data_IF_898960872015
#
_entry.id   IF_898960872015
#
_cell.length_a   1.000
_cell.length_b   1.000
_cell.length_c   1.000
_cell.angle_alpha   90.00
_cell.angle_beta   90.00
_cell.angle_gamma   90.00
#
_symmetry.space_group_name_H-M   'P 1'
#
loop_
_entity.id
_entity.type
_entity.pdbx_description
1 polymer ?
#
# COMPACT_ATOMS: atom_id res chain seq x y z
N UNK A 1 -36.91 -22.78 21.63
CA UNK A 1 -35.68 -23.09 21.35
C UNK A 1 -35.27 -24.32 21.39
N UNK A 2 -34.91 -24.77 20.23
CA UNK A 2 -34.76 -26.40 19.96
C UNK A 2 -33.88 -26.95 21.06
N UNK A 3 -33.65 -27.64 21.57
CA UNK A 3 -33.44 -27.93 22.39
C UNK A 3 -31.87 -28.71 22.05
N UNK A 4 -30.64 -28.02 22.68
CA UNK A 4 -29.36 -28.24 21.92
C UNK A 4 -28.66 -29.54 23.12
N UNK A 5 -28.05 -31.18 22.61
CA UNK A 5 -27.42 -32.06 23.76
C UNK A 5 -25.67 -32.58 23.08
N UNK A 6 -25.03 -32.41 23.75
CA UNK A 6 -23.56 -32.28 24.09
C UNK A 6 -23.41 -33.66 24.36
N UNK A 7 -22.72 -34.79 23.11
CA UNK A 7 -22.42 -36.10 23.08
C UNK A 7 -21.08 -36.33 22.73
N UNK A 8 -20.89 -37.21 23.19
CA UNK A 8 -19.58 -38.17 22.73
C UNK A 8 -19.66 -39.60 22.46
N UNK A 9 -19.38 -40.20 21.02
CA UNK A 9 -18.83 -41.36 20.03
C UNK A 9 -17.90 -42.02 21.04
N UNK A 10 -18.41 -42.81 21.50
CA UNK A 10 -18.01 -44.17 22.05
C UNK A 10 -17.37 -45.04 21.37
N UNK A 11 -16.59 -45.97 21.75
CA UNK A 11 -15.16 -47.33 20.81
C UNK A 11 -15.55 -47.52 19.94
N UNK A 12 -17.13 -47.56 19.87
CA UNK A 12 -18.31 -48.58 18.59
C UNK A 12 -18.36 -47.67 17.76
N UNK A 13 -18.23 -45.97 17.51
CA UNK A 13 -18.94 -45.39 17.18
C UNK A 13 -20.14 -45.11 17.13
N UNK A 14 -20.79 -45.13 18.48
CA UNK A 14 -22.22 -44.78 18.62
C UNK A 14 -22.71 -43.83 19.31
N UNK A 15 -23.25 -43.14 19.22
CA UNK A 15 -24.02 -41.79 20.36
C UNK A 15 -25.21 -42.18 20.95
N UNK A 16 -25.38 -41.63 21.82
CA UNK A 16 -26.51 -41.49 22.88
C UNK A 16 -27.68 -40.26 22.48
N UNK A 17 -28.32 -40.63 21.68
CA UNK A 17 -29.81 -40.24 21.55
C UNK A 17 -30.53 -39.54 22.98
N UNK A 18 -30.52 -38.65 23.36
CA UNK A 18 -31.53 -37.85 24.31
C UNK A 18 -32.80 -38.71 24.59
N UNK A 19 -33.68 -38.94 26.27
CA UNK A 19 -34.43 -39.27 26.04
C UNK A 19 -35.48 -38.56 25.70
N UNK A 20 -35.71 -37.68 25.98
CA UNK A 20 -36.94 -36.78 25.64
C UNK A 20 -36.95 -36.91 24.07
N UNK A 21 -36.08 -36.47 23.35
CA UNK A 21 -36.01 -36.36 21.75
C UNK A 21 -36.50 -37.98 21.39
N UNK A 22 -35.70 -39.18 22.13
CA UNK A 22 -36.84 -40.46 21.89
C UNK A 22 -37.50 -40.46 22.31
N UNK A 23 -38.34 -40.14 22.69
CA UNK A 23 -39.96 -40.13 22.87
C UNK A 23 -41.17 -39.60 22.46
N UNK A 24 -40.12 -37.65 22.05
CA UNK A 24 -41.00 -37.31 21.16
C UNK A 24 -41.23 -37.31 19.26
N UNK A 25 -39.59 -37.97 19.37
CA UNK A 25 -40.43 -38.76 18.21
C UNK A 25 -40.15 -40.25 17.83
N UNK A 26 -40.76 -40.72 18.95
CA UNK A 26 -41.10 -41.90 19.08
C UNK A 26 -39.90 -43.39 18.34
N UNK A 27 -38.87 -42.66 18.60
CA UNK A 27 -37.90 -43.74 17.90
C UNK A 27 -37.72 -44.94 18.33
N UNK A 28 -37.72 -45.60 19.64
CA UNK A 28 -38.08 -47.04 20.34
C UNK A 28 -38.38 -47.69 19.15
N UNK A 29 -37.58 -49.16 19.11
CA UNK A 29 -38.00 -50.00 18.08
C UNK A 29 -38.14 -49.78 16.56
N UNK A 30 -38.51 -48.82 16.25
CA UNK A 30 -38.15 -48.56 14.71
C UNK A 30 -36.91 -48.63 14.39
N UNK A 31 -36.93 -48.60 12.86
CA UNK A 31 -35.51 -48.83 11.80
C UNK A 31 -35.34 -47.70 11.69
N UNK A 32 -33.88 -46.94 11.78
CA UNK A 32 -33.56 -45.68 11.28
C UNK A 32 -32.23 -46.06 10.47
N UNK A 33 -32.86 -45.26 9.61
CA UNK A 33 -31.95 -44.63 8.32
C UNK A 33 -30.26 -43.38 8.75
N UNK A 34 -29.52 -43.78 8.47
CA UNK A 34 -27.96 -43.10 9.28
C UNK A 34 -27.44 -42.17 7.86
N UNK A 35 -27.72 -41.26 7.67
CA UNK A 35 -27.37 -40.57 6.32
C UNK A 35 -26.66 -39.23 6.45
N UNK A 36 -25.20 -39.24 5.21
CA UNK A 36 -24.85 -37.72 5.64
C UNK A 36 -25.75 -37.07 5.22
N UNK A 37 -25.37 -35.92 6.24
CA UNK A 37 -26.31 -35.00 5.69
C UNK A 37 -25.28 -33.53 5.52
N UNK A 38 -25.37 -32.75 4.93
CA UNK A 38 -24.99 -31.44 4.37
C UNK A 38 -23.48 -31.28 3.66
N UNK A 39 -23.37 -32.49 2.79
CA UNK A 39 -22.03 -32.33 2.14
C UNK A 39 -21.16 -32.38 2.50
N UNK A 40 -20.78 -33.25 4.10
CA UNK A 40 -19.87 -33.69 4.66
C UNK A 40 -20.02 -32.95 6.10
N UNK A 41 -21.12 -32.28 7.03
CA UNK A 41 -21.36 -31.22 7.95
C UNK A 41 -22.08 -32.49 8.64
N UNK A 42 -22.53 -33.37 8.98
CA UNK A 42 -22.75 -34.66 9.77
C UNK A 42 -23.77 -35.50 9.68
N UNK A 43 -24.80 -36.27 10.32
CA UNK A 43 -25.06 -37.17 9.62
C UNK A 43 -26.65 -36.90 10.05
N UNK A 44 -27.62 -37.33 9.50
CA UNK A 44 -29.11 -37.34 9.74
C UNK A 44 -29.42 -38.73 9.78
N UNK A 45 -30.59 -38.71 11.11
CA UNK A 45 -31.11 -39.92 11.54
C UNK A 45 -32.44 -39.96 11.56
N UNK A 46 -32.97 -40.67 10.38
CA UNK A 46 -34.58 -40.61 9.84
C UNK A 46 -35.29 -41.84 10.23
N UNK A 47 -36.21 -41.80 10.39
CA UNK A 47 -37.35 -43.44 10.46
C UNK A 47 -37.17 -44.04 9.31
N UNK A 48 -37.34 -45.16 8.85
CA UNK A 48 -37.19 -45.88 7.92
C UNK A 48 -38.53 -46.67 7.86
N UNK A 49 -38.94 -46.29 6.79
CA UNK A 49 -40.28 -47.90 6.75
C UNK A 49 -40.17 -48.83 6.76
N UNK A 50 -39.11 -49.84 5.54
CA UNK A 50 -38.36 -50.39 5.29
C UNK A 50 -37.35 -51.40 6.04
N UNK A 51 -37.05 -52.48 5.84
CA UNK A 51 -35.85 -53.24 6.40
C UNK A 51 -34.80 -53.40 5.72
N UNK A 52 -34.02 -51.94 4.94
CA UNK A 52 -32.94 -52.02 4.06
C UNK A 52 -31.26 -52.03 4.72
N UNK A 53 -30.47 -51.45 4.96
CA UNK A 53 -29.19 -50.90 5.69
C UNK A 53 -29.54 -50.19 7.25
N UNK A 54 -31.09 -50.69 7.69
CA UNK A 54 -31.28 -50.01 8.49
C UNK A 54 -30.97 -50.13 9.86
N UNK A 55 -30.26 -49.24 10.66
CA UNK A 55 -29.84 -49.33 12.06
C UNK A 55 -31.26 -49.08 13.05
N UNK A 56 -30.95 -49.82 14.49
CA UNK A 56 -32.00 -49.62 15.37
C UNK A 56 -31.35 -49.28 16.38
N UNK A 57 -32.29 -48.55 17.45
CA UNK A 57 -31.38 -47.96 18.49
C UNK A 57 -30.88 -49.45 19.55
N UNK A 58 -30.33 -48.95 20.62
CA UNK A 58 -29.63 -50.19 21.05
C UNK A 58 -30.53 -49.93 22.50
N UNK A 59 -30.64 -50.92 23.95
CA UNK A 59 -30.90 -51.02 25.11
C UNK A 59 -30.43 -49.76 25.87
N UNK A 60 -29.37 -48.89 25.50
CA UNK A 60 -29.36 -47.84 26.36
C UNK A 60 -29.81 -46.26 25.33
N UNK A 61 -30.27 -46.50 24.22
CA UNK A 61 -31.05 -45.71 23.41
C UNK A 61 -29.74 -44.75 22.19
N UNK A 62 -28.42 -45.86 22.48
CA UNK A 62 -27.66 -45.28 21.07
C UNK A 62 -27.68 -45.82 19.70
N UNK A 63 -27.12 -45.28 18.44
CA UNK A 63 -27.80 -45.08 17.54
C UNK A 63 -25.79 -45.87 16.90
N UNK A 64 -25.64 -46.24 16.30
CA UNK A 64 -24.39 -46.46 15.44
C UNK A 64 -23.96 -45.72 13.99
N UNK A 65 -22.95 -44.83 14.05
CA UNK A 65 -22.44 -44.25 13.10
C UNK A 65 -21.54 -45.27 12.03
N UNK A 66 -22.09 -45.24 11.15
CA UNK A 66 -21.49 -46.46 10.14
C UNK A 66 -19.73 -46.03 9.99
N UNK A 67 -19.20 -46.72 9.75
CA UNK A 67 -17.64 -46.55 9.51
C UNK A 67 -16.92 -45.67 8.30
N UNK A 68 -17.88 -45.66 7.21
CA UNK A 68 -17.49 -44.70 6.15
C UNK A 68 -18.27 -43.36 6.33
N UNK A 69 -19.23 -43.55 7.18
CA UNK A 69 -19.56 -41.82 7.27
C UNK A 69 -18.86 -41.27 8.41
N UNK A 70 -18.37 -41.89 9.48
CA UNK A 70 -16.80 -41.96 10.54
C UNK A 70 -15.80 -41.23 9.87
N UNK A 71 -15.26 -41.90 8.91
CA UNK A 71 -14.07 -41.47 7.88
C UNK A 71 -14.11 -40.24 7.18
N UNK A 72 -15.56 -40.05 6.77
CA UNK A 72 -15.87 -38.94 6.00
C UNK A 72 -15.60 -37.78 6.60
N UNK A 73 -16.17 -38.05 8.00
CA UNK A 73 -16.30 -36.85 8.71
C UNK A 73 -15.37 -36.45 9.65
N UNK A 74 -14.52 -37.49 9.83
CA UNK A 74 -12.85 -37.42 10.77
C UNK A 74 -13.44 -37.75 12.42
N UNK A 75 -14.58 -38.10 12.53
CA UNK A 75 -14.95 -38.86 13.86
C UNK A 75 -14.61 -40.25 14.53
N UNK A 76 -13.46 -40.03 15.27
CA UNK A 76 -12.69 -40.35 15.78
C UNK A 76 -13.37 -41.12 17.14
N UNK A 77 -12.92 -41.79 18.59
CA UNK A 77 -13.17 -42.41 19.23
C UNK A 77 -13.45 -41.24 20.23
N UNK A 78 -14.40 -40.99 21.28
CA UNK A 78 -14.29 -39.80 21.85
C UNK A 78 -14.70 -38.17 21.47
N UNK A 79 -15.13 -38.10 20.02
CA UNK A 79 -14.96 -36.75 19.53
C UNK A 79 -16.65 -36.62 20.24
N UNK A 80 -16.65 -35.21 20.34
CA UNK A 80 -17.87 -34.38 20.62
C UNK A 80 -18.57 -33.43 19.42
N UNK A 81 -20.16 -34.29 20.03
CA UNK A 81 -20.97 -34.12 18.80
C UNK A 81 -22.39 -33.22 19.29
N UNK A 82 -22.84 -32.23 18.72
CA UNK A 82 -24.11 -31.66 19.19
C UNK A 82 -25.31 -32.08 18.61
N UNK A 83 -26.13 -32.75 19.24
CA UNK A 83 -27.65 -33.43 18.41
C UNK A 83 -28.65 -32.24 18.72
N UNK A 84 -29.38 -32.51 17.27
CA UNK A 84 -30.32 -30.59 16.98
C UNK A 84 -31.28 -32.05 16.58
N UNK A 85 -32.79 -31.06 16.34
CA UNK A 85 -34.10 -32.02 16.32
C UNK A 85 -34.50 -30.95 15.13
N UNK A 86 -34.92 -31.40 13.88
CA UNK A 86 -34.63 -30.24 12.59
C UNK A 86 -36.14 -31.39 12.26
N UNK A 87 -37.42 -30.45 12.03
CA UNK A 87 -38.81 -31.38 11.71
C UNK A 87 -38.81 -33.13 12.70
N UNK A 88 -38.85 -33.99 12.08
CA UNK A 88 -38.53 -35.33 12.17
C UNK A 88 -37.44 -35.92 12.31
N UNK A 89 -36.23 -35.26 12.26
CA UNK A 89 -34.94 -36.20 12.21
C UNK A 89 -34.00 -35.55 13.07
N UNK A 90 -33.35 -36.03 13.31
CA UNK A 90 -32.60 -35.97 14.07
C UNK A 90 -30.86 -35.72 13.25
N UNK A 91 -30.70 -34.33 14.21
CA UNK A 91 -29.09 -34.02 13.22
C UNK A 91 -28.01 -34.17 14.36
N UNK A 92 -26.96 -35.00 13.88
CA UNK A 92 -26.12 -35.02 14.60
C UNK A 92 -24.48 -34.68 13.40
N UNK A 93 -24.17 -33.27 14.20
CA UNK A 93 -22.86 -32.78 13.98
C UNK A 93 -21.74 -32.35 14.70
N UNK A 94 -20.69 -32.46 14.13
CA UNK A 94 -19.64 -31.33 15.14
C UNK A 94 -19.96 -30.00 15.51
N UNK A 95 -19.30 -29.78 16.58
CA UNK A 95 -19.73 -28.41 16.94
C UNK A 95 -19.62 -27.36 15.68
N UNK A 96 -20.98 -26.73 15.69
CA UNK A 96 -21.27 -26.34 14.96
C UNK A 96 -20.34 -25.19 14.18
N UNK A 97 -19.92 -25.58 12.98
CA UNK A 97 -19.26 -24.66 11.93
C UNK A 97 -19.58 -23.22 12.71
N UNK A 98 -18.73 -22.31 12.93
CA UNK A 98 -19.73 -20.69 13.16
C UNK A 98 -18.54 -20.03 12.67
N UNK A 99 -18.86 -18.67 12.49
CA UNK A 99 -18.11 -18.25 11.76
C UNK A 99 -17.07 -17.66 13.09
N UNK A 100 -15.80 -17.76 12.92
CA UNK A 100 -14.43 -17.48 14.36
C UNK A 100 -14.97 -15.79 14.89
N UNK A 101 -15.81 -14.81 14.42
CA UNK A 101 -15.84 -13.92 14.77
C UNK A 101 -16.92 -13.28 15.25
N UNK A 102 -18.14 -14.23 14.59
CA UNK A 102 -19.60 -13.68 15.05
C UNK A 102 -20.58 -14.82 15.22
N UNK A 103 -19.54 -16.04 15.30
CA UNK A 103 -20.50 -17.10 15.71
C UNK A 103 -21.81 -17.42 15.07
N UNK A 104 -22.02 -16.74 13.94
CA UNK A 104 -23.00 -17.21 13.09
C UNK A 104 -22.86 -18.75 12.20
N UNK A 105 -24.08 -19.28 11.88
CA UNK A 105 -24.15 -20.67 11.68
C UNK A 105 -24.01 -20.63 9.63
N UNK A 106 -24.68 -19.47 9.35
CA UNK A 106 -24.73 -18.90 7.76
C UNK A 106 -23.51 -18.58 6.66
N UNK A 107 -23.95 -18.88 5.22
CA UNK A 107 -23.00 -17.67 4.54
C UNK A 107 -21.55 -18.67 4.99
N UNK A 108 -21.03 -19.28 5.83
CA UNK A 108 -19.44 -19.80 5.97
C UNK A 108 -18.35 -20.04 4.74
N UNK A 109 -17.59 -19.32 4.75
CA UNK A 109 -16.24 -19.71 3.86
C UNK A 109 -15.41 -20.33 5.16
N UNK A 110 -14.26 -21.33 4.44
CA UNK A 110 -13.50 -22.13 5.14
C UNK A 110 -11.98 -21.04 5.01
N UNK A 111 -11.38 -20.90 6.11
CA UNK A 111 -10.27 -20.19 6.05
C UNK A 111 -9.27 -20.83 6.54
N UNK A 112 -8.58 -21.29 5.98
CA UNK A 112 -7.75 -22.43 6.82
C UNK A 112 -8.18 -23.72 7.84
N UNK A 113 -7.79 -23.15 9.11
CA UNK A 113 -8.64 -24.26 10.39
C UNK A 113 -9.89 -23.67 10.72
N UNK A 114 -10.02 -22.60 10.42
CA UNK A 114 -11.42 -22.00 10.56
C UNK A 114 -12.33 -21.56 9.59
N UNK A 115 -13.95 -20.96 9.67
CA UNK A 115 -14.82 -20.78 8.96
C UNK A 115 -14.62 -18.90 9.23
N UNK A 116 -15.32 -18.23 8.04
CA UNK A 116 -15.82 -17.06 8.57
C UNK A 116 -17.24 -16.70 7.55
N UNK A 117 -17.74 -16.19 8.16
CA UNK A 117 -19.57 -15.45 7.20
C UNK A 117 -18.86 -14.56 5.85
N UNK A 118 -19.49 -14.41 5.32
CA UNK A 118 -19.37 -13.53 3.86
C UNK A 118 -19.43 -12.14 4.42
N UNK A 119 -20.60 -11.73 5.47
CA UNK A 119 -20.30 -10.46 6.76
C UNK A 119 -19.56 -10.09 7.25
N UNK A 120 -18.89 -11.20 7.81
CA UNK A 120 -17.53 -10.57 8.56
C UNK A 120 -16.60 -10.40 7.39
N UNK A 121 -16.28 -11.27 6.75
CA UNK A 121 -15.49 -11.26 5.18
C UNK A 121 -15.68 -9.99 4.41
N UNK A 122 -16.37 -9.27 4.30
CA UNK A 122 -16.63 -8.01 4.05
C UNK A 122 -16.60 -6.77 4.77
N UNK A 123 -16.30 -6.80 6.25
CA UNK A 123 -16.73 -5.81 7.26
C UNK A 123 -14.95 -5.96 7.38
N UNK A 124 -14.21 -7.19 6.96
CA UNK A 124 -12.84 -6.92 7.25
C UNK A 124 -12.43 -6.45 6.25
N UNK A 125 -12.75 -6.77 4.84
CA UNK A 125 -12.16 -6.15 3.66
C UNK A 125 -12.69 -4.58 3.43
N UNK A 126 -13.65 -3.84 4.16
CA UNK A 126 -14.03 -2.80 4.07
C UNK A 126 -13.13 -2.25 5.10
N UNK A 127 -12.74 -2.83 6.19
CA UNK A 127 -11.89 -1.88 7.65
C UNK A 127 -10.00 -1.90 6.71
N UNK A 128 -9.94 -2.76 5.53
CA UNK A 128 -8.93 -2.76 5.25
C UNK A 128 -8.43 -1.76 4.21
N UNK A 129 -10.03 -1.56 3.51
CA UNK A 129 -9.95 -0.08 2.42
C UNK A 129 -10.09 0.74 2.82
N UNK A 130 -10.73 1.21 4.40
CA UNK A 130 -11.13 2.17 5.07
C UNK A 130 -9.87 2.52 5.75
N UNK A 131 -8.68 2.00 6.07
CA UNK A 131 -7.37 2.52 6.44
C UNK A 131 -6.56 3.15 5.40
N UNK A 132 -6.58 2.74 4.41
CA UNK A 132 -5.88 3.33 3.21
C UNK A 132 -6.45 4.21 2.72
N UNK A 133 -7.88 4.35 2.79
CA UNK A 133 -8.98 5.79 2.39
C UNK A 133 -8.57 6.88 3.50
N UNK A 134 -8.01 6.53 4.66
CA UNK A 134 -7.52 7.55 6.02
C UNK A 134 -6.56 8.29 5.58
N UNK A 135 -5.81 7.70 4.85
CA UNK A 135 -3.99 8.10 4.68
C UNK A 135 -4.51 9.19 3.68
N UNK A 136 -5.25 8.84 2.59
CA UNK A 136 -5.13 9.03 0.86
C UNK A 136 -5.90 10.52 1.76
N UNK A 137 -7.08 10.51 2.44
CA UNK A 137 -7.98 11.54 2.93
C UNK A 137 -7.29 12.43 3.32
N UNK A 138 -6.58 11.87 4.82
CA UNK A 138 -5.51 12.87 5.43
C UNK A 138 -4.67 13.79 4.04
N UNK A 139 -4.25 13.13 3.36
CA UNK A 139 -2.71 13.70 2.38
C UNK A 139 -3.66 14.62 1.34
N UNK A 140 -4.80 14.36 0.74
CA UNK A 140 -5.32 14.91 -0.16
C UNK A 140 -5.63 16.40 0.41
N UNK A 141 -6.66 16.16 1.68
CA UNK A 141 -6.80 17.74 2.45
C UNK A 141 -5.40 18.67 2.68
N UNK A 142 -4.33 18.25 2.63
CA UNK A 142 -3.57 18.62 3.45
C UNK A 142 -3.04 19.12 1.78
N UNK A 143 -2.62 18.36 1.03
CA UNK A 143 -2.43 18.73 -0.70
C UNK A 143 -2.88 19.68 -1.05
N UNK A 144 -4.70 19.56 -0.87
CA UNK A 144 -5.64 21.16 -1.28
C UNK A 144 -5.33 22.27 -0.70
N UNK A 145 -5.18 22.09 0.91
CA UNK A 145 -4.85 23.55 1.58
C UNK A 145 -3.16 24.31 1.17
N UNK A 146 -2.44 23.51 0.60
CA UNK A 146 -1.13 23.84 0.56
C UNK A 146 -1.22 24.43 -1.19
N UNK A 147 -1.78 23.81 -1.84
CA UNK A 147 -2.61 24.23 -3.26
C UNK A 147 -2.92 25.46 -3.29
N UNK A 148 -3.88 25.94 -2.52
CA UNK A 148 -4.62 27.25 -2.15
C UNK A 148 -3.48 27.99 -1.93
N UNK A 149 -2.83 27.69 -0.65
CA UNK A 149 -2.02 28.94 -0.17
C UNK A 149 -1.10 29.05 -0.89
N UNK A 150 -0.47 28.25 -1.79
CA UNK A 150 0.25 28.21 -3.03
C UNK A 150 0.89 29.36 -3.84
N UNK A 151 -0.56 29.68 -4.36
CA UNK A 151 -1.44 30.63 -5.70
C UNK A 151 -0.97 32.25 -4.83
N UNK A 152 -0.66 32.28 -3.41
CA UNK A 152 -0.52 34.05 -2.99
C UNK A 152 1.09 33.73 -2.98
N UNK A 153 2.01 33.15 -3.15
CA UNK A 153 3.18 32.91 -3.21
C UNK A 153 4.01 34.27 -2.04
N UNK A 154 3.22 33.93 -0.95
CA UNK A 154 4.09 35.01 0.37
C UNK A 154 4.85 33.84 0.63
N UNK A 155 4.68 32.31 0.70
CA UNK A 155 5.81 31.59 1.41
C UNK A 155 6.58 30.47 0.33
N UNK A 156 7.31 30.37 0.40
CA UNK A 156 8.12 29.56 -0.68
C UNK A 156 8.00 27.93 -0.13
N UNK A 157 7.33 27.65 1.08
CA UNK A 157 7.34 26.63 1.50
C UNK A 157 5.90 26.09 1.53
N UNK A 158 4.70 26.33 0.59
CA UNK A 158 3.71 26.58 0.51
C UNK A 158 3.72 25.20 -0.88
N UNK A 159 4.57 25.91 -1.45
CA UNK A 159 4.66 25.44 -3.32
C UNK A 159 5.41 23.67 -2.89
N UNK A 160 6.21 24.23 -1.97
CA UNK A 160 6.96 23.10 -1.21
C UNK A 160 6.18 22.09 -0.95
N UNK A 161 5.32 21.88 0.21
CA UNK A 161 4.31 21.29 0.46
C UNK A 161 3.61 21.03 -0.37
N UNK A 162 2.81 21.83 -1.21
CA UNK A 162 1.90 20.91 -2.04
C UNK A 162 2.86 20.05 -2.93
N UNK A 163 3.63 20.00 -3.67
CA UNK A 163 4.52 19.50 -4.43
C UNK A 163 4.93 18.15 -3.68
N UNK A 164 5.29 18.32 -2.12
CA UNK A 164 5.61 17.10 -1.83
C UNK A 164 4.48 16.11 -0.96
N UNK A 165 3.20 16.76 -0.88
CA UNK A 165 2.28 15.87 -0.96
C UNK A 165 1.32 15.19 -1.97
N UNK A 166 1.66 16.01 -3.27
CA UNK A 166 1.25 15.38 -4.16
C UNK A 166 2.26 14.44 -5.00
N UNK A 167 2.98 14.48 -5.13
CA UNK A 167 4.11 13.39 -4.90
C UNK A 167 3.77 11.84 -3.85
N UNK A 168 3.40 11.95 -2.70
CA UNK A 168 3.46 11.16 -2.14
C UNK A 168 2.04 10.24 -2.19
N UNK A 169 1.07 10.95 -2.88
CA UNK A 169 -0.47 10.67 -3.44
C UNK A 169 -0.20 9.97 -4.70
N UNK A 170 0.92 10.72 -5.58
CA UNK A 170 1.17 9.66 -7.08
C UNK A 170 2.08 8.41 -6.07
N UNK A 171 2.62 8.87 -5.54
CA UNK A 171 3.58 7.09 -4.87
C UNK A 171 2.66 5.96 -4.69
N UNK A 172 1.29 6.40 -3.76
CA UNK A 172 0.39 5.61 -3.08
C UNK A 172 -0.38 4.90 -4.17
N UNK A 173 -1.04 5.86 -5.11
CA UNK A 173 -2.08 5.51 -6.28
C UNK A 173 -0.95 4.73 -7.74
N UNK A 174 0.21 5.05 -7.67
CA UNK A 174 0.91 4.19 -8.15
C UNK A 174 1.25 2.58 -7.48
N UNK A 175 1.39 2.40 -6.38
CA UNK A 175 1.61 1.59 -5.66
C UNK A 175 0.63 0.61 -5.15
N UNK A 176 -0.80 1.18 -5.60
CA UNK A 176 -2.28 0.57 -5.36
C UNK A 176 -2.38 0.07 -7.18
N UNK A 177 -1.20 0.40 -8.07
CA UNK A 177 -1.49 -0.01 -9.31
C UNK A 177 -2.63 0.75 -9.85
N UNK A 178 -3.06 1.89 -9.75
CA UNK A 178 -3.85 2.88 -10.17
C UNK A 178 -3.34 2.97 -11.32
N UNK A 179 -3.63 2.99 -12.99
CA UNK A 179 -3.76 3.06 -13.92
C UNK A 179 -2.77 4.89 -13.94
N UNK A 180 -2.18 4.69 -14.72
CA UNK A 180 -1.23 5.96 -15.18
C UNK A 180 -2.51 6.98 -16.04
N UNK A 181 -3.22 6.88 -16.53
CA UNK A 181 -4.28 7.24 -17.68
C UNK A 181 -5.45 7.68 -16.62
N UNK A 182 -5.68 6.90 -15.43
CA UNK A 182 -6.49 7.64 -14.76
C UNK A 182 -6.92 9.04 -14.49
N UNK A 183 -8.12 9.99 -14.40
CA UNK A 183 -8.20 11.30 -14.51
C UNK A 183 -7.64 11.81 -12.88
N UNK A 184 -7.74 11.30 -12.04
CA UNK A 184 -6.70 11.80 -10.89
C UNK A 184 -5.71 11.64 -11.02
N UNK A 185 -5.01 11.24 -11.81
CA UNK A 185 -3.36 10.80 -11.71
C UNK A 185 -3.05 11.60 -12.75
N UNK A 186 -3.92 11.81 -13.77
CA UNK A 186 -3.24 13.06 -14.98
C UNK A 186 -3.61 14.45 -14.47
N UNK A 187 -4.55 14.66 -13.44
CA UNK A 187 -4.94 16.05 -12.97
C UNK A 187 -3.56 16.17 -12.01
N UNK A 188 -3.28 14.78 -11.44
CA UNK A 188 -1.92 15.34 -10.17
C UNK A 188 -0.54 15.64 -11.02
N UNK A 189 -0.55 14.74 -12.32
CA UNK A 189 0.95 15.17 -12.93
C UNK A 189 0.78 16.59 -13.44
N UNK A 190 -0.46 16.63 -13.79
CA UNK A 190 -0.42 18.11 -14.66
C UNK A 190 -0.11 19.42 -13.66
N UNK A 191 -0.76 19.26 -12.67
CA UNK A 191 -0.75 19.58 -11.53
C UNK A 191 0.77 19.97 -10.58
N UNK A 192 1.04 18.91 -10.22
CA UNK A 192 2.91 18.18 -10.27
C UNK A 192 3.72 19.31 -10.99
N UNK A 193 3.53 19.15 -12.57
CA UNK A 193 4.28 20.02 -12.93
C UNK A 193 4.68 21.17 -12.98
N UNK A 194 3.58 21.68 -12.81
CA UNK A 194 3.26 23.60 -12.86
C UNK A 194 3.73 23.84 -11.50
N UNK A 195 3.40 22.84 -10.62
CA UNK A 195 4.00 23.24 -9.08
C UNK A 195 5.93 23.22 -9.54
N UNK A 196 6.24 22.21 -9.74
CA UNK A 196 7.74 21.70 -10.22
C UNK A 196 8.45 23.19 -10.96
N UNK A 197 7.71 23.70 -11.55
CA UNK A 197 8.43 24.84 -13.16
C UNK A 197 8.17 25.74 -11.67
N UNK A 198 7.90 26.00 -10.57
CA UNK A 198 7.33 27.26 -10.03
C UNK A 198 9.43 26.36 -8.68
N UNK A 199 8.63 25.61 -8.00
CA UNK A 199 9.75 24.97 -6.76
C UNK A 199 11.56 25.32 -7.45
N UNK A 200 11.40 24.62 -8.45
CA UNK A 200 12.90 24.21 -9.20
C UNK A 200 13.41 25.35 -9.19
N UNK A 201 12.65 26.91 -9.26
CA UNK A 201 13.36 28.01 -9.67
C UNK A 201 13.58 28.70 -8.56
N UNK A 202 12.61 28.32 -7.53
CA UNK A 202 12.78 28.71 -6.08
C UNK A 202 13.75 28.37 -5.18
N UNK A 203 14.21 26.92 -5.14
CA UNK A 203 15.57 26.12 -4.81
C UNK A 203 17.00 27.20 -5.67
N UNK A 204 16.50 27.32 -6.68
CA UNK A 204 17.73 28.08 -7.94
C UNK A 204 18.19 29.35 -7.49
N UNK A 205 17.27 29.96 -7.10
CA UNK A 205 17.45 31.58 -6.95
C UNK A 205 18.07 31.38 -5.02
N UNK A 206 17.61 30.68 -4.24
CA UNK A 206 18.10 30.40 -2.81
C UNK A 206 18.99 30.23 -2.79
N UNK A 207 19.81 28.97 -3.95
CA UNK A 207 21.01 28.50 -4.44
C UNK A 207 22.36 29.61 -4.56
N UNK A 208 21.88 30.24 -5.74
CA UNK A 208 22.52 31.34 -5.73
C UNK A 208 22.59 32.77 -5.12
N UNK A 209 21.80 33.02 -4.60
CA UNK A 209 21.72 34.00 -3.74
C UNK A 209 22.48 33.71 -2.71
N UNK A 210 22.50 32.84 -1.61
CA UNK A 210 23.70 32.73 -0.72
C UNK A 210 24.99 31.99 -1.40
N UNK A 211 25.11 31.80 -2.32
CA UNK A 211 26.60 32.30 -3.10
C UNK A 211 26.49 32.99 -3.12
N UNK A 212 26.20 33.83 -4.12
CA UNK A 212 26.32 35.98 -4.06
C UNK A 212 26.59 36.47 -3.08
N UNK A 213 25.92 36.24 -1.60
CA UNK A 213 26.24 36.60 -0.67
C UNK A 213 27.65 36.41 0.48
N UNK A 214 28.14 34.69 0.15
CA UNK A 214 29.00 34.59 0.67
C UNK A 214 30.21 34.19 -0.29
N UNK A 215 30.18 34.70 -1.24
CA UNK A 215 31.70 34.84 -1.96
C UNK A 215 32.07 36.49 -1.53
N UNK A 216 33.55 35.92 -1.60
CA UNK A 216 34.14 37.24 -1.02
C UNK A 216 35.13 37.81 -2.10
N UNK A 217 34.81 37.22 -3.47
CA UNK A 217 35.35 38.16 -4.68
C UNK A 217 33.69 38.68 -5.56
N UNK A 218 34.40 40.15 -5.29
CA UNK A 218 32.43 40.69 -6.15
C UNK A 218 32.62 40.44 -7.37
N UNK A 219 33.64 40.47 -8.25
CA UNK A 219 33.20 39.51 -9.68
C UNK A 219 32.17 37.96 -9.97
N UNK A 220 32.77 37.75 -9.25
CA UNK A 220 32.42 36.20 -9.05
C UNK A 220 30.81 36.09 -8.05
N UNK A 221 30.80 36.78 -7.00
CA UNK A 221 29.67 37.19 -5.96
C UNK A 221 28.97 37.87 -7.63
N UNK A 222 28.68 38.98 -8.38
CA UNK A 222 28.26 39.23 -9.54
C UNK A 222 27.81 38.34 -10.72
N UNK A 223 28.57 37.45 -10.95
CA UNK A 223 28.10 36.36 -11.66
C UNK A 223 26.71 35.83 -11.18
N UNK A 224 26.98 35.47 -9.94
CA UNK A 224 25.87 34.35 -9.00
C UNK A 224 24.54 35.34 -9.49
N UNK A 225 24.85 36.70 -8.39
CA UNK A 225 23.86 37.27 -8.74
C UNK A 225 22.88 37.52 -10.25
N UNK A 226 24.00 37.79 -11.39
CA UNK A 226 23.58 38.13 -12.63
C UNK A 226 22.44 37.22 -13.19
N UNK A 227 22.42 35.43 -12.58
CA UNK A 227 22.02 33.92 -13.05
C UNK A 227 20.62 34.00 -11.64
N UNK A 228 20.76 34.57 -10.72
CA UNK A 228 19.44 34.46 -9.87
C UNK A 228 18.48 35.23 -9.97
N UNK A 229 18.96 36.54 -10.57
CA UNK A 229 17.90 37.74 -11.39
C UNK A 229 17.48 37.12 -12.79
N UNK A 230 17.96 36.64 -13.47
CA UNK A 230 17.62 35.92 -14.69
C UNK A 230 16.49 34.67 -14.79
N UNK A 231 17.01 33.56 -13.58
CA UNK A 231 15.54 32.90 -13.14
C UNK A 231 14.61 33.51 -12.62
N UNK A 232 14.61 34.20 -11.79
CA UNK A 232 13.74 35.25 -10.76
C UNK A 232 12.52 35.87 -12.41
N UNK A 233 13.40 36.37 -13.12
CA UNK A 233 12.58 36.64 -14.29
C UNK A 233 11.47 35.56 -14.90
N UNK A 234 12.41 34.43 -14.95
CA UNK A 234 11.58 33.26 -15.24
C UNK A 234 10.61 32.38 -14.25
N UNK A 235 10.85 32.77 -12.54
CA UNK A 235 9.85 32.11 -12.07
C UNK A 235 8.39 32.89 -12.30
N UNK A 236 8.24 34.27 -12.37
CA UNK A 236 7.73 34.86 -12.49
C UNK A 236 6.23 34.34 -13.22
N UNK A 237 6.99 33.49 -14.50
CA UNK A 237 6.53 33.91 -15.34
C UNK A 237 5.85 32.53 -15.68
N UNK A 238 6.49 31.55 -14.33
CA UNK A 238 5.94 30.15 -13.93
C UNK A 238 5.13 30.85 -12.86
N UNK A 239 4.86 31.53 -12.16
CA UNK A 239 4.09 32.01 -10.61
C UNK A 239 2.58 32.46 -11.63
N UNK A 240 2.67 33.16 -12.72
CA UNK A 240 1.13 33.64 -13.16
C UNK A 240 0.95 32.39 -13.75
N UNK A 241 1.53 31.20 -14.65
CA UNK A 241 0.97 30.00 -15.39
C UNK A 241 0.45 29.08 -14.27
N UNK A 242 0.83 29.41 -13.01
CA UNK A 242 0.80 28.09 -11.86
C UNK A 242 -0.97 29.04 -11.63
N UNK A 243 -0.63 30.32 -11.45
CA UNK A 243 -1.98 31.10 -10.89
C UNK A 243 -3.17 30.50 -11.32
N UNK A 244 -3.20 31.01 -12.72
CA UNK A 244 -3.84 30.76 -14.01
C UNK A 244 -4.64 29.07 -13.81
N UNK A 245 -3.53 28.11 -14.00
CA UNK A 245 -3.90 26.88 -14.80
C UNK A 245 -4.16 25.82 -13.20
N UNK A 246 -3.53 26.17 -12.20
CA UNK A 246 -3.61 25.22 -10.83
C UNK A 246 -5.32 24.97 -10.63
N UNK A 247 -5.86 26.14 -10.20
CA UNK A 247 -7.28 26.17 -9.68
C UNK A 247 -8.28 25.63 -10.56
N UNK A 248 -7.73 25.41 -11.93
CA UNK A 248 -8.44 24.86 -13.27
C UNK A 248 -8.64 23.42 -13.19
N UNK A 249 -7.28 22.65 -12.91
CA UNK A 249 -6.71 21.64 -12.85
C UNK A 249 -7.26 20.58 -10.72
N UNK A 250 -6.93 21.32 -9.80
CA UNK A 250 -7.15 20.67 -8.66
C UNK A 250 -8.38 22.20 -8.50
N UNK A 251 -9.75 21.41 -9.11
CA UNK A 251 -10.95 21.95 -8.85
C UNK A 251 -11.60 21.23 -8.07
N UNK A 252 -12.62 21.93 -7.13
CA UNK A 252 -13.83 21.34 -7.09
C UNK A 252 -14.41 19.88 -7.47
N UNK A 253 -14.55 19.83 -9.02
CA UNK A 253 -14.54 18.49 -9.43
C UNK A 253 -13.65 17.49 -9.21
N UNK A 254 -12.09 18.07 -9.66
CA UNK A 254 -11.01 17.31 -9.07
C UNK A 254 -11.07 16.85 -7.70
N UNK A 255 -12.04 17.35 -6.79
CA UNK A 255 -12.14 16.67 -5.30
C UNK A 255 -13.51 16.06 -5.32
N UNK A 256 -14.43 15.79 -5.87
CA UNK A 256 -15.53 15.34 -6.48
C UNK A 256 -15.32 13.73 -7.35
N UNK A 257 -14.18 13.79 -8.05
CA UNK A 257 -13.87 12.84 -8.28
C UNK A 257 -12.59 11.87 -7.93
N UNK A 258 -12.38 12.54 -6.97
CA UNK A 258 -11.63 11.80 -5.60
C UNK A 258 -12.23 11.09 -4.60
N UNK A 259 -13.55 11.83 -4.00
CA UNK A 259 -14.31 11.12 -3.42
C UNK A 259 -15.02 10.25 -4.21
N UNK A 260 -15.01 10.28 -5.22
CA UNK A 260 -15.93 8.97 -5.78
C UNK A 260 -14.85 8.12 -6.12
N UNK A 261 -13.87 8.44 -6.32
CA UNK A 261 -12.48 7.20 -6.69
C UNK A 261 -12.68 6.71 -5.03
N UNK A 262 -12.50 7.03 -3.91
CA UNK A 262 -12.08 6.36 -2.53
C UNK A 262 -13.53 5.19 -2.10
N UNK A 263 -14.53 5.67 -2.63
CA UNK A 263 -15.83 5.39 -2.69
C UNK A 263 -15.92 4.70 -3.59
N UNK A 264 -15.75 4.23 -4.50
CA UNK A 264 -16.54 3.24 -5.63
C UNK A 264 -15.04 2.30 -6.33
N UNK A 265 -14.12 2.80 -6.25
CA UNK A 265 -12.67 2.13 -6.89
C UNK A 265 -11.76 1.11 -5.94
N UNK A 266 -11.53 2.30 -4.92
CA UNK A 266 -10.40 1.82 -3.81
C UNK A 266 -10.28 0.94 -3.39
N UNK A 267 -11.64 0.43 -3.02
CA UNK A 267 -11.83 -1.24 -2.58
C UNK A 267 -10.85 -2.07 -3.68
N UNK A 268 -11.20 -2.28 -4.49
CA UNK A 268 -11.11 -2.87 -6.17
C UNK A 268 -9.12 -2.97 -5.74
N UNK A 269 -8.52 -1.85 -5.56
CA UNK A 269 -7.01 -1.97 -5.93
C UNK A 269 -6.52 -2.24 -4.62
N UNK A 270 -7.49 -2.34 -3.43
CA UNK A 270 -6.60 -2.62 -2.11
C UNK A 270 -6.80 -3.90 -1.81
N UNK A 271 -7.89 -4.81 -2.11
CA UNK A 271 -8.60 -6.16 -2.04
C UNK A 271 -6.86 -7.25 -3.54
N UNK A 272 -6.75 -6.64 -4.16
CA UNK A 272 -6.03 -7.80 -4.91
C UNK A 272 -4.28 -7.04 -4.61
N UNK A 273 -4.18 -5.99 -3.52
CA UNK A 273 -2.85 -5.93 -3.03
C UNK A 273 -1.91 -6.88 -2.33
N UNK A 274 -0.95 -7.36 -2.95
CA UNK A 274 0.08 -7.86 -2.16
C UNK A 274 1.34 -7.06 -1.48
N UNK A 275 1.45 -6.89 -0.49
CA UNK A 275 2.37 -5.56 -0.16
C UNK A 275 3.47 -5.97 -0.51
N UNK A 276 3.49 -7.23 -0.08
CA UNK A 276 5.45 -8.17 0.07
C UNK A 276 5.76 -8.20 -1.14
N UNK A 277 5.07 -8.80 -1.90
CA UNK A 277 5.39 -8.94 -3.26
C UNK A 277 5.43 -7.86 -4.25
N UNK A 278 4.89 -6.53 -3.71
CA UNK A 278 4.89 -5.42 -4.06
C UNK A 278 6.10 -4.81 -3.84
N UNK A 279 6.42 -4.70 -2.78
CA UNK A 279 7.67 -3.84 -2.40
C UNK A 279 8.90 -4.86 -2.69
N UNK A 280 9.28 -6.11 -3.21
CA UNK A 280 9.89 -6.65 -3.54
C UNK A 280 10.47 -5.95 -5.42
N UNK A 281 9.15 -6.16 -5.81
CA UNK A 281 9.50 -5.53 -6.86
C UNK A 281 9.79 -4.23 -7.20
N UNK A 282 9.51 -3.24 -6.65
CA UNK A 282 10.35 -1.71 -6.20
C UNK A 282 11.43 -1.69 -6.04
N UNK A 283 12.32 -2.64 -4.44
CA UNK A 283 13.31 -2.48 -4.28
C UNK A 283 14.23 -3.23 -5.06
N UNK A 284 13.79 -4.47 -5.94
CA UNK A 284 14.58 -4.63 -7.67
C UNK A 284 14.84 -3.84 -8.29
N UNK A 285 13.52 -3.10 -8.86
CA UNK A 285 14.00 -1.99 -9.66
C UNK A 285 15.33 -0.63 -9.01
N UNK A 286 15.05 -0.68 -8.18
CA UNK A 286 16.26 0.08 -6.77
C UNK A 286 17.25 -0.45 -6.88
N UNK A 287 17.50 -1.69 -6.69
CA UNK A 287 18.52 -2.27 -6.96
C UNK A 287 19.53 -2.41 -8.26
N UNK A 288 18.46 -2.24 -9.45
CA UNK A 288 18.89 -2.49 -11.04
C UNK A 288 19.41 -0.75 -11.07
N UNK A 289 18.99 0.10 -10.68
CA UNK A 289 19.36 1.60 -11.02
C UNK A 289 20.56 1.89 -9.60
N UNK A 290 20.85 0.91 -8.90
CA UNK A 290 22.04 1.43 -8.65
C UNK A 290 23.71 0.39 -9.05
N UNK A 291 23.16 -0.56 -9.39
CA UNK A 291 23.85 -1.18 -10.71
C UNK A 291 24.36 -0.58 -11.62
N UNK A 292 23.41 -0.20 -12.60
CA UNK A 292 23.28 0.70 -13.55
C UNK A 292 24.31 2.21 -13.19
N UNK A 293 24.00 2.27 -12.11
CA UNK A 293 24.97 3.76 -11.46
C UNK A 293 26.45 3.35 -11.84
N UNK A 294 26.93 2.13 -11.18
CA UNK A 294 28.15 1.59 -10.77
C UNK A 294 29.22 1.36 -11.78
N UNK A 295 28.36 0.54 -12.94
CA UNK A 295 28.38 0.21 -14.00
C UNK A 295 28.97 1.57 -14.92
N UNK A 296 28.10 2.76 -14.63
CA UNK A 296 28.53 3.94 -15.35
C UNK A 296 29.36 4.84 -14.79
N UNK A 297 29.48 4.60 -13.11
CA UNK A 297 30.72 5.29 -12.81
C UNK A 297 31.83 4.50 -13.01
N UNK A 298 31.54 3.45 -13.34
CA UNK A 298 32.82 2.53 -13.51
C UNK A 298 33.78 2.95 -14.93
N UNK A 299 32.85 2.91 -16.20
CA UNK A 299 33.00 2.96 -17.63
C UNK A 299 33.54 4.42 -17.74
N UNK A 300 32.75 5.41 -16.70
CA UNK A 300 33.08 6.34 -17.35
C UNK A 300 33.74 7.99 -16.61
N UNK A 301 33.78 7.12 -15.10
CA UNK A 301 33.86 7.78 -14.24
C UNK A 301 32.73 8.58 -13.03
N UNK A 302 32.33 8.53 -11.51
CA UNK A 302 31.41 8.76 -11.29
C UNK A 302 30.54 10.52 -11.35
N UNK A 303 31.54 11.48 -12.28
CA UNK A 303 31.20 12.34 -12.25
C UNK A 303 30.87 12.66 -13.83
N UNK A 304 30.51 11.78 -14.51
CA UNK A 304 30.21 11.78 -15.88
C UNK A 304 28.99 11.96 -16.16
N UNK A 305 28.11 12.73 -17.18
CA UNK A 305 26.67 12.71 -17.35
C UNK A 305 25.93 11.29 -17.51
N UNK A 306 26.92 10.12 -17.65
CA UNK A 306 25.83 8.70 -17.92
C UNK A 306 25.42 8.68 -16.25
N UNK A 307 26.65 8.50 -15.45
CA UNK A 307 26.63 8.09 -14.46
C UNK A 307 25.63 9.25 -13.24
N UNK A 308 26.14 10.63 -13.49
CA UNK A 308 25.02 11.83 -13.21
C UNK A 308 23.47 11.17 -13.42
N UNK A 309 23.22 10.76 -14.52
CA UNK A 309 21.84 10.23 -15.36
C UNK A 309 21.45 9.18 -14.02
N UNK A 310 22.45 7.80 -13.77
CA UNK A 310 21.35 6.48 -13.10
C UNK A 310 21.22 6.54 -12.02
N UNK A 311 22.59 7.58 -11.17
CA UNK A 311 22.29 8.35 -9.58
C UNK A 311 20.85 9.31 -9.53
N UNK A 312 20.47 9.50 -10.14
CA UNK A 312 19.14 10.38 -10.56
C UNK A 312 18.09 9.14 -10.46
N UNK A 313 18.21 8.57 -11.23
CA UNK A 313 17.26 7.33 -11.07
C UNK A 313 17.17 6.82 -10.03
N UNK A 314 18.81 6.40 -9.14
CA UNK A 314 18.32 5.72 -7.76
C UNK A 314 17.76 6.17 -6.71
N UNK A 315 18.05 8.01 -7.13
CA UNK A 315 16.94 8.80 -6.04
C UNK A 315 15.75 9.08 -6.65
N UNK A 316 15.39 8.39 -7.41
CA UNK A 316 13.86 8.83 -7.92
C UNK A 316 13.33 7.64 -7.35
N UNK A 317 13.92 6.29 -7.26
CA UNK A 317 13.87 4.98 -6.60
C UNK A 317 13.71 5.08 -5.04
N UNK A 318 14.18 5.65 -4.35
CA UNK A 318 14.61 5.79 -3.00
C UNK A 318 13.89 6.59 -2.43
N UNK A 319 13.51 7.29 -3.02
CA UNK A 319 12.51 8.80 -3.04
C UNK A 319 11.14 7.84 -2.76
N UNK A 320 10.57 6.89 -3.76
CA UNK A 320 9.42 6.48 -4.09
C UNK A 320 9.50 5.44 -2.78
N UNK A 321 10.12 4.28 -2.30
CA UNK A 321 10.43 3.40 -1.61
C UNK A 321 10.04 4.54 0.06
N UNK A 322 11.02 5.34 0.57
CA UNK A 322 10.71 6.10 1.73
C UNK A 322 9.71 6.26 1.77
N UNK A 323 8.53 6.90 0.71
CA UNK A 323 7.62 7.35 0.80
C UNK A 323 6.65 5.89 1.03
N UNK A 324 6.81 5.12 0.26
CA UNK A 324 5.74 3.90 0.52
C UNK A 324 6.25 3.27 1.82
N UNK A 325 7.31 2.91 2.18
CA UNK A 325 8.19 2.39 3.73
C UNK A 325 7.04 3.25 4.90
N UNK A 326 7.42 4.71 4.82
CA UNK A 326 6.59 5.17 5.63
C UNK A 326 5.27 5.13 6.14
N UNK A 327 4.35 5.24 4.59
CA UNK A 327 2.88 5.42 4.81
C UNK A 327 2.43 3.90 5.34
N UNK A 328 3.25 2.47 4.80
CA UNK A 328 3.06 1.02 5.51
C UNK A 328 3.47 1.29 6.91
N UNK A 329 4.17 1.50 7.61
CA UNK A 329 4.77 2.22 9.12
C UNK A 329 3.51 2.44 9.72
N UNK A 330 2.92 3.69 9.25
CA UNK A 330 1.93 4.14 9.81
C UNK A 330 0.50 4.15 10.01
N UNK A 331 0.32 2.33 8.63
CA UNK A 331 -0.73 2.39 8.32
C UNK A 331 -0.97 0.40 9.15
N UNK A 332 0.10 -0.13 9.09
CA UNK A 332 0.05 -1.31 9.86
C UNK A 332 1.51 -1.61 10.98
N UNK A 333 1.58 -0.62 11.53
CA UNK A 333 2.74 -0.54 12.87
C UNK A 333 3.61 -1.73 12.54
N UNK A 334 3.98 -2.14 11.48
CA UNK A 334 5.19 -3.33 11.20
C UNK A 334 6.67 -2.27 11.40
N UNK A 335 7.78 -3.48 11.45
CA UNK A 335 8.86 -2.49 12.01
C UNK A 335 9.13 -1.94 10.38
N UNK A 336 8.92 -1.30 9.40
CA UNK A 336 9.62 -0.50 8.33
C UNK A 336 10.59 0.76 8.62
N UNK A 337 10.42 0.89 9.80
CA UNK A 337 11.06 2.41 10.29
C UNK A 337 13.04 2.13 9.98
N UNK A 338 13.91 0.64 10.35
CA UNK A 338 14.80 0.93 9.74
C UNK A 338 14.61 0.55 8.05
N UNK A 339 13.73 0.52 7.07
CA UNK A 339 14.04 0.72 6.01
C UNK A 339 13.35 2.52 5.52
N UNK A 340 12.74 2.90 6.16
CA UNK A 340 12.68 4.45 6.40
C UNK A 340 13.79 5.12 6.10
N UNK A 341 14.63 4.97 7.64
CA UNK A 341 15.61 5.24 7.97
C UNK A 341 17.13 5.34 6.64
N UNK A 342 16.92 3.70 5.95
CA UNK A 342 17.90 3.76 5.33
C UNK A 342 17.65 4.61 4.01
N UNK A 343 16.48 4.66 3.37
CA UNK A 343 16.16 5.39 2.05
C UNK A 343 16.58 7.03 2.26
N UNK A 344 15.97 7.37 3.66
CA UNK A 344 16.35 9.04 4.02
C UNK A 344 17.71 9.23 4.43
N UNK A 345 18.72 8.21 4.62
CA UNK A 345 20.04 8.47 4.56
C UNK A 345 20.51 9.09 3.00
N UNK A 346 20.20 8.07 2.47
CA UNK A 346 20.98 7.65 0.72
C UNK A 346 20.40 9.10 0.05
N UNK A 347 18.77 9.95 0.74
CA UNK A 347 18.57 11.01 0.04
C UNK A 347 19.58 11.84 0.23
N UNK A 348 20.01 11.74 1.41
CA UNK A 348 20.71 13.60 1.90
C UNK A 348 22.07 13.35 1.77
N UNK A 349 22.47 12.33 0.61
CA UNK A 349 23.63 12.60 0.15
C UNK A 349 23.26 12.91 -1.29
N UNK A 350 22.68 12.64 -2.06
CA UNK A 350 21.69 12.62 -3.25
C UNK A 350 21.22 14.13 -3.49
N UNK A 351 20.83 14.43 -2.50
CA UNK A 351 20.42 16.17 -2.63
C UNK A 351 21.17 17.24 -3.21
N UNK A 352 22.32 17.33 -2.61
CA UNK A 352 23.27 18.23 -2.73
C UNK A 352 24.02 18.10 -4.02
N UNK A 353 23.71 16.69 -4.38
CA UNK A 353 24.83 16.22 -5.81
C UNK A 353 23.52 17.18 -6.76
N UNK A 354 22.20 16.57 -6.65
CA UNK A 354 21.21 17.27 -7.60
C UNK A 354 21.13 18.41 -7.73
N UNK A 355 21.14 19.30 -6.39
CA UNK A 355 21.04 20.67 -6.64
C UNK A 355 22.32 21.43 -7.82
N UNK A 356 23.59 20.55 -7.27
CA UNK A 356 24.60 21.29 -7.87
C UNK A 356 24.69 21.09 -9.73
N UNK A 357 24.29 20.04 -9.80
CA UNK A 357 23.96 19.31 -11.31
C UNK A 357 22.84 20.60 -12.13
N UNK A 358 21.55 21.06 -11.59
CA UNK A 358 20.67 21.42 -12.15
C UNK A 358 21.07 23.64 -11.80
N UNK A 359 21.76 23.14 -10.88
CA UNK A 359 22.62 24.62 -10.89
C UNK A 359 23.33 25.06 -12.22
N UNK A 360 24.21 23.63 -12.44
CA UNK A 360 25.74 23.56 -13.50
C UNK A 360 24.64 23.87 -15.30
N UNK A 361 23.67 23.20 -14.88
CA UNK A 361 22.77 23.21 -15.93
C UNK A 361 21.83 24.53 -16.61
N UNK A 362 21.64 24.80 -15.08
CA UNK A 362 20.75 26.60 -15.24
C UNK A 362 22.13 27.52 -15.54
N UNK A 363 23.37 27.41 -15.16
CA UNK A 363 23.89 28.43 -15.85
C UNK A 363 24.84 28.09 -16.83
N UNK A 364 24.98 27.25 -17.44
CA UNK A 364 25.26 26.96 -19.00
C UNK A 364 24.46 27.17 -20.18
N UNK A 365 22.82 27.31 -19.97
CA UNK A 365 21.84 27.82 -20.16
C UNK A 365 22.03 29.37 -20.39
N UNK A 366 22.56 29.99 -19.26
CA UNK A 366 22.59 31.64 -19.01
C UNK A 366 23.52 31.79 -19.34
N UNK A 367 25.22 31.23 -19.41
CA UNK A 367 26.51 31.85 -19.07
C UNK A 367 26.67 32.98 -20.46
N UNK A 368 25.82 32.49 -21.47
CA UNK A 368 26.43 32.97 -22.86
C UNK A 368 25.93 34.53 -22.54
N UNK A 369 24.49 34.61 -21.65
CA UNK A 369 23.53 36.31 -21.35
C UNK A 369 24.11 36.97 -20.47
N UNK A 370 25.06 36.46 -19.86
CA UNK A 370 25.73 37.74 -18.63
C UNK A 370 26.43 38.37 -18.72
N UNK A 371 26.33 39.38 -18.50
CA UNK A 371 27.30 40.72 -18.77
C UNK A 371 28.75 40.24 -18.38
N UNK A 372 29.28 39.90 -17.25
CA UNK A 372 30.06 39.85 -16.33
C UNK A 372 31.46 38.81 -17.63
N UNK A 373 32.82 39.50 -17.47
CA UNK A 373 33.64 38.56 -17.98
C UNK A 373 33.59 37.68 -17.98
N UNK A 374 34.39 36.68 -19.19
CA UNK A 374 34.50 35.44 -19.42
C UNK A 374 35.63 34.45 -18.85
N UNK A 375 36.25 35.34 -17.77
CA UNK A 375 37.02 35.00 -17.27
C UNK A 375 36.58 34.34 -15.47
N UNK A 376 35.94 35.14 -15.00
CA UNK A 376 34.67 35.05 -13.83
C UNK A 376 33.84 33.87 -14.28
N UNK A 377 32.77 34.08 -14.98
CA UNK A 377 32.23 32.82 -15.51
C UNK A 377 32.85 31.71 -15.64
N UNK A 378 34.29 31.34 -15.89
CA UNK A 378 34.53 30.32 -16.20
C UNK A 378 35.11 29.62 -14.94
N UNK A 379 35.70 30.60 -13.98
CA UNK A 379 35.92 30.91 -12.58
C UNK A 379 34.73 29.98 -11.40
N UNK A 380 33.81 30.45 -12.01
CA UNK A 380 32.07 30.03 -11.11
C UNK A 380 31.84 28.45 -11.76
N UNK A 381 31.77 28.34 -13.15
CA UNK A 381 31.56 26.95 -13.68
C UNK A 381 32.34 25.94 -12.85
N UNK A 382 33.72 26.07 -13.15
CA UNK A 382 35.21 25.27 -12.22
C UNK A 382 35.06 25.02 -10.90
N UNK A 383 34.58 26.00 -10.13
CA UNK A 383 34.39 25.49 -8.52
C UNK A 383 32.73 24.70 -8.80
N UNK A 384 32.11 25.07 -9.05
CA UNK A 384 30.65 24.32 -8.96
C UNK A 384 30.97 23.42 -9.47
N UNK A 385 31.89 22.43 -10.50
CA UNK A 385 32.35 21.53 -10.74
C UNK A 385 33.15 20.70 -10.00
N UNK A 386 33.80 21.13 -9.77
CA UNK A 386 35.08 20.36 -8.52
C UNK A 386 34.35 20.11 -7.51
N UNK A 387 33.55 21.18 -6.99
CA UNK A 387 32.38 20.78 -5.91
C UNK A 387 31.37 19.41 -6.18
N UNK A 388 30.85 19.29 -7.49
CA UNK A 388 29.94 18.33 -7.90
C UNK A 388 31.02 16.73 -8.00
N UNK A 389 32.15 17.07 -8.16
CA UNK A 389 33.11 15.94 -8.11
C UNK A 389 33.40 15.43 -6.54
N UNK A 390 33.79 16.59 -6.21
CA UNK A 390 34.16 15.97 -4.68
C UNK A 390 32.68 15.13 -4.02
N UNK A 391 31.94 15.71 -3.96
CA UNK A 391 30.05 15.22 -3.72
C UNK A 391 29.97 13.69 -4.26
N UNK A 392 30.35 13.39 -5.45
CA UNK A 392 30.25 12.56 -6.45
C UNK A 392 30.79 11.44 -5.79
N UNK A 393 32.50 11.60 -5.32
CA UNK A 393 33.38 10.80 -4.83
C UNK A 393 33.14 10.16 -3.54
N UNK A 394 32.24 11.01 -3.01
CA UNK A 394 31.86 10.70 -1.30
C UNK A 394 30.02 9.91 -1.36
N UNK A 395 29.54 9.53 -2.28
CA UNK A 395 28.64 8.34 -2.55
C UNK A 395 28.93 7.29 -2.36
N UNK A 396 28.42 6.45 -1.25
CA UNK A 396 28.19 5.46 -1.04
C UNK A 396 26.72 4.50 -0.58
N UNK A 397 26.44 3.58 -2.15
CA UNK A 397 25.37 3.32 -1.44
C UNK A 397 25.68 1.87 -1.69
N UNK A 398 25.43 1.31 0.13
CA UNK A 398 25.20 -0.35 0.23
C UNK A 398 24.07 -0.87 0.07
N UNK A 399 23.76 -1.86 -1.12
CA UNK A 399 22.36 -2.32 -1.08
C UNK A 399 22.24 -3.61 0.13
N UNK A 400 21.25 -3.24 0.66
CA UNK A 400 20.84 -4.48 1.44
C UNK A 400 20.74 -5.61 0.85
N UNK A 401 21.28 -6.59 0.45
CA UNK A 401 21.16 -7.45 -0.01
C UNK A 401 19.96 -8.28 1.48
N UNK A 402 18.95 -9.07 0.43
CA UNK A 402 17.45 -9.70 1.41
C UNK A 402 17.97 -10.49 2.04
#
# INVERSE_FOLDING_TARGET
MTAKYMRQLDKMGRVVIPKDLREDLDLKGRHLGVYEFGSGRGVKVIIEETEGEVKTLDRYGRVVIPIELRQLLNWEEGKQVEIKVNNKDVIISDQSQVCAVCEREQSLIPVKSKYLCEDCLEDGNLRMSNRWAAVLDSLIKEYRDHCRSALNFEDEEDIHQARVKGRRIEALLQFLNVPSQHEIFQDLKEAHKLLGAVRERDVLIKGFQVRAQEEENQNLADVYAQVYQRVDKKREKHRNKLAEKLPEIISDRFYDQWNEFIEKELRQYVMTLNIKQRLDVYEERFNQSVEAFDEAAEEKGRSSKKALKALHAVRIESKYLRYIYKYLDEMYEEDFRERVDYYEKLQDQFGHINDLKDWLDEFEKHRDKLESKKKYKKAVMQQMQDELAEKMNQVTIETKSN
#
